data_IF_144522460229
#
_entry.id   IF_144522460229
#
_cell.length_a   1.000
_cell.length_b   1.000
_cell.length_c   1.000
_cell.angle_alpha   90.00
_cell.angle_beta   90.00
_cell.angle_gamma   90.00
#
_symmetry.space_group_name_H-M   'P 1'
#
loop_
_entity.id
_entity.type
_entity.pdbx_description
1 polymer ?
#
# COMPACT_ATOMS: atom_id res chain seq x y z
N UNK A 1 13.90 4.63 4.26
CA UNK A 1 12.40 4.18 3.28
C UNK A 1 12.31 5.55 2.69
N UNK A 2 12.25 6.55 3.07
CA UNK A 2 12.21 8.11 2.24
C UNK A 2 12.86 8.11 1.04
N UNK A 3 13.97 7.37 0.97
CA UNK A 3 14.46 7.72 -0.68
C UNK A 3 14.07 6.76 -1.41
N UNK A 4 13.16 6.14 -1.30
CA UNK A 4 11.84 5.16 -2.60
C UNK A 4 11.38 6.04 -2.97
N UNK A 5 10.28 6.88 -2.91
CA UNK A 5 10.08 7.56 -2.97
C UNK A 5 10.50 8.65 -4.36
N UNK A 6 11.53 9.14 -3.72
CA UNK A 6 11.95 10.39 -4.59
C UNK A 6 13.10 9.76 -5.46
N UNK A 7 13.24 8.19 -5.54
CA UNK A 7 14.23 7.65 -6.62
C UNK A 7 13.68 7.34 -7.70
N UNK A 8 12.36 6.91 -7.34
CA UNK A 8 11.74 6.00 -8.59
C UNK A 8 10.47 6.74 -8.96
N UNK A 9 9.99 7.88 -10.07
CA UNK A 9 9.37 8.23 -10.22
C UNK A 9 8.32 8.08 -11.41
N UNK A 10 8.58 7.22 -11.67
CA UNK A 10 8.27 6.13 -13.56
C UNK A 10 7.73 4.64 -12.07
N UNK A 11 7.81 4.20 -11.24
CA UNK A 11 7.49 2.81 -10.50
C UNK A 11 6.03 2.41 -10.50
N UNK A 12 5.78 1.37 -11.08
CA UNK A 12 4.46 0.84 -11.72
C UNK A 12 3.97 -0.51 -10.96
N UNK A 13 5.51 -1.23 -10.36
CA UNK A 13 5.50 -2.24 -9.80
C UNK A 13 5.98 -2.27 -8.27
N UNK A 14 5.70 -2.71 -7.24
CA UNK A 14 6.40 -2.87 -6.23
C UNK A 14 6.52 -3.75 -5.42
N UNK A 15 7.42 -4.81 -5.13
CA UNK A 15 7.30 -6.00 -4.26
C UNK A 15 7.98 -6.21 -3.22
N UNK A 16 7.26 -6.38 -1.94
CA UNK A 16 7.11 -6.19 -0.48
C UNK A 16 7.19 -7.50 0.20
N UNK A 17 7.59 -8.39 -0.43
CA UNK A 17 7.39 -9.84 0.13
C UNK A 17 8.37 -10.15 1.30
N UNK A 18 8.19 -10.75 1.96
CA UNK A 18 8.29 -10.94 3.03
C UNK A 18 8.99 -10.26 4.17
N UNK A 19 8.91 -9.16 4.34
CA UNK A 19 9.36 -8.57 4.90
C UNK A 19 8.04 -8.26 6.28
N UNK A 20 9.33 -7.96 7.39
CA UNK A 20 8.50 -7.77 8.73
C UNK A 20 8.70 -6.51 8.87
N UNK A 21 7.15 -5.18 8.93
CA UNK A 21 7.04 -3.71 8.92
C UNK A 21 6.24 -3.70 10.47
N UNK A 22 7.84 -3.05 10.81
CA UNK A 22 6.77 -2.43 12.28
C UNK A 22 6.20 -0.88 11.51
N UNK A 23 5.51 -1.04 11.51
CA UNK A 23 3.92 -0.03 11.31
C UNK A 23 3.74 0.74 9.95
N UNK A 24 2.80 1.26 10.61
CA UNK A 24 2.83 2.84 9.65
C UNK A 24 3.43 3.67 9.01
N UNK A 25 4.43 3.89 9.05
CA UNK A 25 5.82 4.92 8.70
C UNK A 25 6.12 4.03 7.64
N UNK A 26 6.44 2.92 7.51
CA UNK A 26 6.27 2.76 6.28
C UNK A 26 5.59 2.55 5.09
N UNK A 27 4.25 2.73 5.34
CA UNK A 27 3.12 2.29 4.39
C UNK A 27 2.61 3.59 4.28
N UNK A 28 3.04 4.46 5.14
CA UNK A 28 3.01 5.79 4.26
C UNK A 28 3.92 6.40 3.43
N UNK A 29 5.30 6.04 3.60
CA UNK A 29 6.22 6.33 2.54
C UNK A 29 5.61 5.29 1.21
N UNK A 30 5.19 4.33 1.06
CA UNK A 30 4.91 3.80 -0.07
C UNK A 30 3.62 4.50 -0.79
N UNK A 31 3.14 4.62 0.21
CA UNK A 31 1.71 5.49 0.03
C UNK A 31 1.96 7.02 -0.89
N UNK A 32 2.63 7.80 -0.77
CA UNK A 32 3.46 8.58 -1.77
C UNK A 32 3.70 8.49 -3.18
N UNK A 33 3.84 6.85 -3.81
CA UNK A 33 4.31 6.37 -4.62
C UNK A 33 2.86 6.63 -5.81
N UNK A 34 2.95 7.35 -6.44
CA UNK A 34 1.44 8.12 -6.87
C UNK A 34 0.83 7.05 -7.96
N UNK A 35 2.16 6.83 -8.57
CA UNK A 35 2.24 5.82 -10.02
C UNK A 35 1.97 4.52 -9.87
N UNK A 36 2.20 3.98 -9.22
CA UNK A 36 1.95 2.57 -8.53
C UNK A 36 0.92 1.94 -9.15
N UNK A 37 0.69 1.03 -10.36
CA UNK A 37 0.08 0.13 -10.56
C UNK A 37 -0.20 -1.10 -10.06
N UNK A 38 0.42 -1.48 -9.52
CA UNK A 38 0.63 -2.94 -8.47
C UNK A 38 1.42 -2.84 -7.47
N UNK A 39 1.06 -3.64 -6.08
CA UNK A 39 1.83 -3.62 -4.70
C UNK A 39 1.77 -5.30 -4.54
N UNK A 40 2.31 -5.79 -4.14
CA UNK A 40 2.85 -7.02 -3.38
C UNK A 40 3.56 -6.96 -2.08
N UNK A 41 2.00 -7.28 -1.28
CA UNK A 41 2.83 -7.52 0.24
C UNK A 41 2.47 -9.02 0.95
N UNK A 42 2.88 -10.14 -0.07
CA UNK A 42 2.81 -11.57 0.58
C UNK A 42 3.77 -11.64 1.44
N UNK A 43 3.29 -12.27 2.53
CA UNK A 43 4.18 -12.59 3.12
C UNK A 43 4.53 -11.24 4.03
N UNK A 44 3.78 -10.34 4.65
CA UNK A 44 4.60 -9.13 4.94
C UNK A 44 4.15 -9.01 6.60
N UNK A 45 5.03 -8.91 7.54
CA UNK A 45 4.56 -8.92 8.96
C UNK A 45 4.07 -7.66 9.43
N UNK A 46 3.44 -7.17 10.57
CA UNK A 46 3.63 -6.22 10.83
C UNK A 46 2.55 -5.02 10.60
N UNK A 47 1.28 -5.66 9.55
CA UNK A 47 0.19 -4.67 8.74
C UNK A 47 -1.20 -4.79 9.45
N UNK A 48 -1.80 -3.28 9.57
CA UNK A 48 -2.70 -3.75 10.58
C UNK A 48 -3.61 -2.84 9.31
N UNK A 49 -4.94 -2.58 9.83
CA UNK A 49 -5.74 -1.92 8.54
C UNK A 49 -5.54 0.32 8.66
N UNK A 50 -5.34 0.27 9.92
CA UNK A 50 -4.86 1.55 10.15
C UNK A 50 -3.14 2.00 9.20
N UNK A 51 -2.38 1.01 8.75
CA UNK A 51 -1.48 1.17 8.32
C UNK A 51 -1.38 0.87 6.67
N UNK A 52 -2.76 0.17 6.58
CA UNK A 52 -3.25 -0.02 4.84
C UNK A 52 -4.03 1.25 4.85
N UNK A 53 -4.43 1.95 5.44
CA UNK A 53 -5.09 3.48 5.19
C UNK A 53 -3.92 4.44 4.42
N UNK A 54 -2.86 4.23 4.74
CA UNK A 54 -1.63 4.94 4.57
C UNK A 54 -1.50 4.86 2.79
N UNK A 55 -1.97 3.86 2.34
CA UNK A 55 -1.80 3.56 0.74
C UNK A 55 -2.86 4.18 -0.13
N UNK A 56 -3.70 5.01 0.50
CA UNK A 56 -4.51 5.61 -0.21
C UNK A 56 -4.39 6.82 -1.28
N UNK A 57 -3.51 7.04 -1.01
CA UNK A 57 -2.34 7.80 -2.23
C UNK A 57 -2.15 7.05 -3.50
N UNK A 58 -2.40 5.96 -3.70
CA UNK A 58 -1.74 5.16 -4.69
C UNK A 58 -3.16 5.20 -5.51
N UNK A 59 -2.80 6.32 -6.21
CA UNK A 59 -4.71 6.56 -7.04
C UNK A 59 -4.39 6.12 -8.57
N UNK A 60 -3.17 5.35 -8.53
CA UNK A 60 -3.21 4.56 -9.69
C UNK A 60 -3.18 3.07 -9.78
N UNK A 61 -3.12 2.52 -8.68
CA UNK A 61 -3.47 1.34 -7.67
C UNK A 61 -4.37 -0.10 -8.66
N UNK A 62 -3.64 -0.74 -9.33
CA UNK A 62 -5.10 -1.68 -10.09
C UNK A 62 -4.85 -2.76 -9.18
N UNK A 63 -3.78 -3.38 -8.81
CA UNK A 63 -3.47 -4.84 -8.36
C UNK A 63 -2.85 -4.71 -6.68
N UNK A 64 -3.50 -5.02 -5.69
CA UNK A 64 -2.92 -5.29 -4.52
C UNK A 64 -2.99 -6.65 -4.53
N UNK A 65 -1.92 -7.42 -4.40
CA UNK A 65 -2.31 -8.94 -2.94
C UNK A 65 -2.67 -8.81 -1.78
N UNK A 66 -3.20 -9.87 -1.58
CA UNK A 66 -3.88 -10.63 -0.77
C UNK A 66 -2.76 -10.59 0.59
N UNK A 67 -2.63 -9.62 1.26
CA UNK A 67 -1.60 -9.58 2.60
C UNK A 67 -1.86 -10.81 3.27
N UNK A 68 -1.12 -12.07 2.83
CA UNK A 68 -0.70 -13.29 3.89
C UNK A 68 -0.34 -13.18 4.88
N UNK A 69 -0.65 -13.78 6.08
CA UNK A 69 -0.10 -13.77 7.21
C UNK A 69 0.16 -12.61 7.92
N UNK A 70 -1.05 -11.70 7.70
CA UNK A 70 -2.00 -10.44 8.07
C UNK A 70 -3.15 -10.64 9.23
N UNK A 71 -2.53 -11.00 10.82
CA UNK A 71 -3.76 -11.22 11.69
C UNK A 71 -4.43 -10.18 11.97
N UNK A 72 -4.66 -8.49 11.49
CA UNK A 72 -4.48 -7.74 11.90
C UNK A 72 -5.24 -7.01 10.88
N UNK A 73 -5.01 -7.33 9.63
CA UNK A 73 -5.94 -7.05 8.17
C UNK A 73 -6.79 -7.21 8.18
N UNK A 74 -8.27 -6.80 8.21
CA UNK A 74 -9.34 -7.21 7.62
C UNK A 74 -10.06 -6.94 6.26
N UNK A 75 -10.77 -8.20 6.19
CA UNK A 75 -11.33 -8.17 4.15
C UNK A 75 -11.84 -6.47 4.55
N UNK A 76 -12.70 -5.80 5.21
CA UNK A 76 -13.30 -5.01 5.48
C UNK A 76 -12.46 -3.73 5.53
N UNK A 77 -11.38 -3.62 5.85
CA UNK A 77 -10.12 -2.84 5.96
C UNK A 77 -9.57 -2.65 4.61
N UNK A 78 -9.44 -3.74 3.76
CA UNK A 78 -8.97 -3.80 2.38
C UNK A 78 -10.08 -3.10 1.59
N UNK A 79 -11.37 -3.51 1.93
CA UNK A 79 -13.03 -3.16 0.79
C UNK A 79 -12.45 -1.31 1.22
N UNK A 80 -12.56 -1.07 2.76
CA UNK A 80 -11.98 0.03 3.04
C UNK A 80 -11.00 1.35 2.03
N UNK A 81 -9.93 0.70 2.01
CA UNK A 81 -8.26 0.89 1.08
C UNK A 81 -9.12 1.27 -0.17
N UNK A 82 -9.97 0.32 -0.96
CA UNK A 82 -9.91 0.28 -2.31
C UNK A 82 -11.36 1.39 -2.45
N UNK A 83 -11.98 1.50 -1.37
CA UNK A 83 -12.76 2.86 -1.94
C UNK A 83 -12.63 4.26 -1.12
N UNK A 84 -11.43 4.26 -0.53
CA UNK A 84 -10.73 5.47 -0.41
C UNK A 84 -9.90 5.77 -1.99
N UNK A 85 -9.49 4.69 -2.14
CA UNK A 85 -8.42 4.98 -2.85
C UNK A 85 -8.71 5.15 -4.84
N UNK A 86 -10.05 4.45 -4.76
CA UNK A 86 -11.60 5.04 -5.89
C UNK A 86 -11.54 6.60 -5.57
N UNK A 87 -12.53 6.77 -4.49
CA UNK A 87 -12.90 7.90 -4.01
C UNK A 87 -11.45 9.44 -4.39
N UNK A 88 -10.00 9.00 -3.87
CA UNK A 88 -9.16 9.87 -4.23
C UNK A 88 -8.62 9.87 -5.72
N UNK A 89 -8.76 8.76 -6.37
CA UNK A 89 -8.81 8.89 -7.93
C UNK A 89 -9.91 10.10 -8.73
N UNK A 90 -10.95 10.03 -8.16
CA UNK A 90 -12.22 11.11 -8.50
C UNK A 90 -11.47 12.59 -8.38
N UNK A 91 -10.61 13.01 -7.65
CA UNK A 91 -10.69 14.33 -6.96
C UNK A 91 -9.45 14.54 -7.88
N UNK A 92 -8.52 14.18 -8.66
CA UNK A 92 -7.50 14.42 -9.40
C UNK A 92 -7.76 14.39 -10.77
#
# INVERSE_FOLDING_TARGET
>A
MVVLAYGLPQLRHLELAGLDFEGIAAMAAVGQLTQLTQLCLTNTGGLSDESLMQLTGLVQLQVLDEPNHCDSVTAEGVDLLWAAVRRQRQLL
#
